data_IF_166949949245
#
_entry.id   IF_166949949245
#
_cell.length_a   1.000
_cell.length_b   1.000
_cell.length_c   1.000
_cell.angle_alpha   90.00
_cell.angle_beta   90.00
_cell.angle_gamma   90.00
#
_symmetry.space_group_name_H-M   'P 1'
#
loop_
_entity.id
_entity.type
_entity.pdbx_description
1 polymer ?
#
# COMPACT_ATOMS: atom_id res chain seq x y z
N UNK A 1 2.95 -2.03 26.45
CA UNK A 1 2.86 -1.12 24.67
C UNK A 1 1.59 -1.54 24.33
N UNK A 2 0.96 -0.43 23.66
CA UNK A 2 -0.44 -0.56 22.56
C UNK A 2 0.24 -1.46 21.41
N UNK A 3 0.09 -2.83 21.60
CA UNK A 3 0.41 -3.71 20.17
C UNK A 3 -0.79 -3.30 19.51
N UNK A 4 -0.96 -2.20 18.48
CA UNK A 4 -1.92 -1.69 17.73
C UNK A 4 -1.46 -2.96 16.31
N UNK A 5 -2.31 -3.00 15.30
CA UNK A 5 -2.22 -2.86 14.15
C UNK A 5 -1.15 -2.52 13.32
N UNK A 6 -0.42 -1.04 13.92
CA UNK A 6 0.80 -0.57 13.31
C UNK A 6 2.08 -1.24 13.16
N UNK A 7 2.29 -2.49 14.46
CA UNK A 7 3.45 -3.10 15.09
C UNK A 7 3.82 -4.32 13.77
N UNK A 8 2.38 -5.01 13.03
CA UNK A 8 2.17 -6.09 12.21
C UNK A 8 2.91 -4.91 11.25
N UNK A 9 2.17 -4.39 10.22
CA UNK A 9 2.64 -3.62 9.51
C UNK A 9 3.97 -3.20 9.15
N UNK A 10 4.65 -2.24 10.69
CA UNK A 10 5.66 -2.27 10.34
C UNK A 10 6.99 -2.93 10.47
N UNK A 11 6.67 -4.32 11.30
CA UNK A 11 7.39 -5.02 11.17
C UNK A 11 7.80 -5.61 9.79
N UNK A 12 6.70 -5.91 8.83
CA UNK A 12 7.05 -6.03 7.53
C UNK A 12 7.17 -5.46 7.10
N UNK A 13 7.18 -4.60 7.06
CA UNK A 13 7.92 -3.14 6.35
C UNK A 13 8.94 -2.90 6.62
N UNK A 14 9.51 -3.16 7.78
CA UNK A 14 11.20 -3.52 8.51
C UNK A 14 11.11 -1.95 9.02
N UNK A 15 10.35 -1.24 8.92
CA UNK A 15 10.50 0.02 10.15
C UNK A 15 10.87 -0.18 11.64
N UNK A 16 10.21 -1.61 12.10
CA UNK A 16 10.98 -1.93 13.38
C UNK A 16 11.71 -3.15 13.15
N UNK A 17 12.41 -3.53 14.55
CA UNK A 17 12.91 -4.99 14.44
C UNK A 17 12.09 -6.22 15.55
N UNK A 18 11.88 -7.08 15.09
CA UNK A 18 11.06 -7.58 16.26
C UNK A 18 11.93 -8.15 17.54
N UNK A 19 11.10 -7.95 18.31
CA UNK A 19 11.78 -8.54 19.48
C UNK A 19 12.43 -9.81 19.91
N UNK A 20 11.56 -10.87 19.09
CA UNK A 20 11.53 -12.15 19.07
C UNK A 20 11.25 -12.94 17.46
N UNK A 21 12.01 -13.98 17.52
CA UNK A 21 11.03 -14.59 16.52
C UNK A 21 11.45 -14.09 14.99
N UNK A 22 11.24 -14.78 13.80
CA UNK A 22 12.12 -14.22 12.69
C UNK A 22 10.76 -14.09 11.71
N UNK A 23 11.32 -13.16 10.36
CA UNK A 23 10.10 -12.61 9.53
C UNK A 23 10.80 -13.12 8.42
N UNK A 24 10.13 -14.33 7.02
CA UNK A 24 10.54 -14.61 6.06
C UNK A 24 9.82 -14.12 4.86
N UNK A 25 10.59 -13.95 4.14
CA UNK A 25 10.00 -13.61 2.49
C UNK A 25 10.17 -14.49 1.76
N UNK A 26 9.65 -15.19 0.93
CA UNK A 26 9.84 -15.86 -0.02
C UNK A 26 10.89 -17.11 0.31
N UNK A 27 10.93 -18.01 1.78
CA UNK A 27 11.89 -18.63 2.57
C UNK A 27 12.94 -18.16 2.81
N UNK A 28 13.23 -16.75 2.88
CA UNK A 28 14.34 -16.14 3.15
C UNK A 28 14.23 -14.98 4.26
N UNK A 29 15.32 -15.08 5.54
CA UNK A 29 15.07 -14.56 6.96
C UNK A 29 15.40 -12.93 6.36
N UNK A 30 14.13 -12.46 6.64
CA UNK A 30 14.56 -10.67 6.42
C UNK A 30 14.45 -9.54 7.98
N UNK A 31 14.54 -9.90 8.80
CA UNK A 31 14.71 -9.11 10.08
C UNK A 31 16.00 -8.15 10.02
N UNK A 32 16.64 -8.28 9.29
CA UNK A 32 18.00 -7.41 9.34
C UNK A 32 18.30 -6.35 7.75
N UNK A 33 17.22 -7.08 6.99
CA UNK A 33 16.97 -6.04 6.07
C UNK A 33 15.74 -5.04 6.08
N UNK A 34 16.81 -3.63 5.40
CA UNK A 34 16.30 -2.22 5.30
C UNK A 34 14.67 -2.13 5.17
N UNK A 35 14.28 -1.30 4.89
CA UNK A 35 12.86 -0.85 4.21
C UNK A 35 13.12 -0.98 2.98
N UNK A 36 13.72 0.18 2.62
CA UNK A 36 14.24 0.12 1.27
C UNK A 36 15.24 -0.59 0.44
N UNK A 37 15.19 -1.93 0.82
CA UNK A 37 15.75 -3.32 0.40
C UNK A 37 14.85 -4.61 0.46
N UNK A 38 13.23 -4.27 1.05
CA UNK A 38 12.38 -5.28 0.76
C UNK A 38 11.49 -5.07 -0.31
N UNK A 39 10.95 -6.02 -1.03
CA UNK A 39 10.19 -5.94 -2.00
C UNK A 39 8.86 -5.63 -1.43
N UNK A 40 8.70 -5.00 -0.60
CA UNK A 40 7.07 -4.33 0.26
C UNK A 40 7.40 -3.50 0.29
N UNK A 41 5.98 -2.88 -0.36
CA UNK A 41 5.63 -1.33 -0.34
C UNK A 41 4.19 -0.84 0.60
N UNK A 42 4.42 -0.09 1.51
CA UNK A 42 3.28 0.24 2.14
C UNK A 42 2.46 1.96 2.02
N UNK A 43 1.67 1.24 1.61
CA UNK A 43 0.27 2.80 1.78
C UNK A 43 0.00 3.02 3.14
N UNK A 44 -0.18 4.09 3.77
CA UNK A 44 -0.43 4.32 5.56
C UNK A 44 -1.46 5.18 5.29
N UNK A 45 -2.50 5.34 6.09
CA UNK A 45 -3.79 5.78 6.56
C UNK A 45 -3.95 7.36 6.04
N UNK A 46 -2.74 8.17 6.10
CA UNK A 46 -2.56 9.72 5.91
C UNK A 46 -1.88 9.38 4.13
N UNK A 47 -1.74 8.53 3.63
CA UNK A 47 -1.47 8.68 2.40
C UNK A 47 0.13 9.01 2.09
N UNK A 48 0.53 10.02 3.07
CA UNK A 48 1.83 10.51 3.25
C UNK A 48 2.84 10.94 1.74
N UNK A 49 2.21 11.38 0.79
CA UNK A 49 1.94 12.07 -0.32
C UNK A 49 2.94 13.42 -0.01
N UNK A 50 4.35 13.48 -0.96
CA UNK A 50 4.80 14.50 -1.18
C UNK A 50 3.78 15.47 -1.25
N UNK A 51 3.66 16.99 -0.53
CA UNK A 51 2.64 18.16 -0.30
C UNK A 51 3.01 19.06 -2.05
N UNK A 52 4.88 19.42 -1.69
CA UNK A 52 5.70 20.14 -2.92
C UNK A 52 5.76 19.58 -4.48
N UNK A 53 5.28 18.35 -4.62
CA UNK A 53 5.27 17.44 -5.27
C UNK A 53 4.15 16.90 -6.73
N UNK A 54 4.29 17.34 -7.61
CA UNK A 54 2.74 17.13 -8.97
C UNK A 54 2.36 15.45 -8.47
N UNK A 55 1.25 15.08 -9.03
CA UNK A 55 0.96 13.51 -9.22
C UNK A 55 2.42 12.84 -9.88
N UNK A 56 2.39 13.31 -10.79
CA UNK A 56 3.77 12.77 -11.66
C UNK A 56 4.69 12.22 -11.08
N UNK A 57 5.29 13.66 -9.96
CA UNK A 57 6.54 13.63 -9.66
C UNK A 57 6.19 12.27 -8.13
N UNK A 58 5.02 12.78 -7.94
CA UNK A 58 4.98 11.65 -6.30
C UNK A 58 4.89 10.09 -6.82
N UNK A 59 4.43 10.12 -8.00
CA UNK A 59 4.32 8.35 -8.40
C UNK A 59 6.08 8.16 -9.30
N UNK A 60 6.77 8.88 -9.82
CA UNK A 60 7.50 8.78 -10.43
C UNK A 60 9.22 8.46 -9.09
N UNK A 61 8.86 9.40 -7.68
CA UNK A 61 9.97 9.41 -6.83
C UNK A 61 10.84 8.42 -6.74
N UNK A 62 10.48 6.77 -6.54
CA UNK A 62 11.09 5.81 -5.98
C UNK A 62 11.33 5.25 -7.22
N UNK A 63 11.28 5.21 -8.50
CA UNK A 63 12.17 5.11 -9.83
C UNK A 63 12.92 6.34 -9.79
N UNK A 64 13.18 7.23 -9.18
CA UNK A 64 14.23 8.19 -9.48
C UNK A 64 15.25 7.86 -8.45
N UNK A 65 14.78 7.60 -7.12
CA UNK A 65 15.62 7.58 -6.56
C UNK A 65 16.28 6.00 -6.53
N UNK A 66 15.92 5.31 -7.32
CA UNK A 66 16.58 3.41 -7.99
C UNK A 66 17.06 4.15 -9.13
N UNK A 67 17.54 5.28 -9.79
CA UNK A 67 18.30 5.85 -10.90
C UNK A 67 17.73 4.54 -12.27
N UNK A 68 16.20 4.44 -12.27
CA UNK A 68 15.62 4.49 -13.11
C UNK A 68 15.86 5.13 -14.29
N UNK A 69 16.07 4.87 -15.83
CA UNK A 69 16.10 5.49 -16.99
C UNK A 69 14.43 6.30 -17.41
N UNK A 70 14.95 8.29 -17.51
CA UNK A 70 13.37 8.66 -17.38
C UNK A 70 12.47 8.13 -18.67
N UNK A 71 12.98 7.93 -19.95
CA UNK A 71 12.05 7.03 -20.84
C UNK A 71 11.47 5.53 -20.05
N UNK A 72 11.98 4.95 -19.22
CA UNK A 72 10.86 3.91 -18.73
C UNK A 72 10.25 4.60 -17.74
N UNK A 73 10.95 5.70 -16.81
CA UNK A 73 10.23 6.43 -16.12
C UNK A 73 8.45 7.12 -16.55
N UNK A 74 8.66 7.34 -17.69
CA UNK A 74 7.78 8.11 -18.15
C UNK A 74 6.65 6.88 -18.62
N UNK A 75 6.92 5.90 -19.02
CA UNK A 75 6.35 4.77 -19.53
C UNK A 75 5.55 4.19 -18.09
N UNK A 76 6.10 3.70 -17.22
CA UNK A 76 5.73 3.26 -15.56
C UNK A 76 4.99 4.21 -15.31
N UNK A 77 4.83 5.72 -15.18
CA UNK A 77 4.05 6.28 -14.41
C UNK A 77 2.75 6.55 -15.07
N UNK A 78 3.05 6.53 -16.78
CA UNK A 78 1.86 6.59 -17.67
C UNK A 78 0.84 4.82 -17.02
N UNK A 79 1.19 4.22 -17.60
CA UNK A 79 0.88 2.77 -16.74
C UNK A 79 -0.04 2.67 -15.43
N UNK A 80 0.86 3.72 -14.33
CA UNK A 80 0.26 3.72 -13.24
C UNK A 80 -1.32 4.71 -13.44
N UNK A 81 -0.33 5.70 -13.83
CA UNK A 81 -1.79 6.77 -13.89
C UNK A 81 -3.71 6.07 -14.53
N UNK A 82 -2.84 5.22 -15.80
CA UNK A 82 -4.17 4.63 -16.55
C UNK A 82 -5.06 3.73 -15.37
N UNK A 83 -4.04 2.52 -14.64
CA UNK A 83 -4.42 1.74 -14.10
C UNK A 83 -5.33 2.50 -13.03
N UNK A 84 -5.07 3.70 -12.29
CA UNK A 84 -5.96 4.36 -11.11
C UNK A 84 -6.86 5.46 -11.76
N UNK A 85 -7.25 5.28 -12.75
CA UNK A 85 -7.99 6.40 -13.61
C UNK A 85 -7.70 8.06 -13.25
N UNK A 86 -6.63 8.08 -13.27
CA UNK A 86 -5.97 9.50 -13.18
C UNK A 86 -5.13 10.15 -14.58
N UNK A 87 -5.61 9.44 -15.43
CA UNK A 87 -5.01 10.15 -16.93
C UNK A 87 -5.59 11.88 -16.83
N UNK A 88 -4.45 12.79 -17.37
CA UNK A 88 -4.76 14.38 -17.03
C UNK A 88 -4.66 14.98 -16.20
N UNK A 89 -4.24 14.51 -14.95
CA UNK A 89 -3.80 14.42 -13.49
C UNK A 89 -2.20 14.77 -13.36
N UNK A 90 -1.14 14.64 -13.95
CA UNK A 90 0.07 14.68 -14.28
C UNK A 90 0.17 15.93 -13.13
N UNK A 91 0.34 17.11 -13.62
CA UNK A 91 0.87 18.20 -13.46
C UNK A 91 -0.19 19.26 -12.26
N UNK A 92 -0.91 18.14 -11.80
CA UNK A 92 -1.59 18.83 -10.76
C UNK A 92 -1.22 18.71 -9.30
N UNK A 93 -0.93 19.73 -8.46
CA UNK A 93 -0.52 19.59 -6.90
C UNK A 93 -1.59 18.59 -5.99
N UNK A 94 -1.18 17.95 -5.64
CA UNK A 94 -1.68 16.63 -4.98
C UNK A 94 -2.62 17.41 -3.15
N UNK A 95 -2.64 18.71 -3.24
CA UNK A 95 -3.43 19.69 -2.10
C UNK A 95 -4.32 19.96 -3.06
N UNK A 96 -4.54 19.52 -3.98
CA UNK A 96 -5.99 20.19 -5.13
C UNK A 96 -6.75 18.71 -5.36
N UNK A 97 -6.47 17.40 -4.90
CA UNK A 97 -7.12 16.41 -5.41
C UNK A 97 -8.11 16.24 -4.37
N UNK A 98 -9.11 15.27 -4.08
CA UNK A 98 -10.11 14.54 -3.33
C UNK A 98 -9.63 13.49 -2.40
N UNK A 99 -9.74 13.08 -1.33
CA UNK A 99 -9.38 12.15 -0.54
C UNK A 99 -9.20 10.55 -1.26
N UNK A 100 -10.00 10.30 -2.12
CA UNK A 100 -10.06 9.57 -2.89
C UNK A 100 -8.74 9.37 -4.04
N UNK A 101 -8.50 10.50 -4.35
CA UNK A 101 -7.54 10.95 -5.63
C UNK A 101 -5.88 10.68 -4.89
N UNK A 102 -6.27 11.07 -3.93
CA UNK A 102 -4.62 11.22 -3.21
C UNK A 102 -4.58 9.96 -2.55
N UNK A 103 -5.39 9.29 -2.60
CA UNK A 103 -5.41 7.64 -2.52
C UNK A 103 -4.85 6.78 -3.17
N UNK A 104 -5.58 6.83 -4.47
CA UNK A 104 -4.99 6.62 -5.69
C UNK A 104 -3.64 6.76 -6.50
N UNK A 105 -2.95 8.22 -5.98
CA UNK A 105 -1.92 8.84 -6.17
C UNK A 105 -0.81 7.93 -4.99
N UNK A 106 -0.61 7.42 -4.17
CA UNK A 106 -0.16 6.84 -2.97
C UNK A 106 -0.22 5.72 -3.60
N UNK A 107 -1.61 4.82 -3.98
CA UNK A 107 -1.40 3.28 -4.44
C UNK A 107 -0.35 3.41 -5.89
N UNK A 108 -0.85 4.06 -6.87
CA UNK A 108 0.24 4.24 -8.04
C UNK A 108 1.68 4.29 -7.82
N UNK A 109 2.25 5.35 -6.59
CA UNK A 109 3.48 5.37 -6.23
C UNK A 109 3.76 3.89 -5.95
N UNK A 110 3.44 3.39 -4.82
CA UNK A 110 3.72 2.23 -4.18
C UNK A 110 3.56 1.07 -5.09
N UNK A 111 2.78 1.09 -6.87
CA UNK A 111 2.66 -0.01 -7.02
C UNK A 111 4.10 0.23 -8.32
N UNK A 112 4.55 1.41 -8.91
CA UNK A 112 5.17 2.02 -9.85
C UNK A 112 6.87 0.87 -9.60
N UNK A 113 6.82 0.57 -8.67
CA UNK A 113 8.07 0.19 -8.14
C UNK A 113 8.26 -1.67 -8.19
N UNK A 114 6.58 -1.97 -8.65
CA UNK A 114 6.55 -3.47 -9.22
C UNK A 114 6.64 -4.51 -7.57
N UNK A 115 6.46 -3.73 -6.39
CA UNK A 115 6.68 -5.14 -5.48
C UNK A 115 5.88 -5.85 -5.40
N UNK A 116 6.29 -7.04 -4.57
CA UNK A 116 5.93 -8.12 -4.23
C UNK A 116 4.86 -8.40 -3.60
N UNK A 117 4.83 -7.16 -2.70
CA UNK A 117 3.46 -7.47 -1.52
C UNK A 117 3.31 -6.09 -1.42
N UNK A 118 1.96 -5.63 -0.82
CA UNK A 118 1.53 -3.94 -0.56
C UNK A 118 0.82 -4.23 0.47
N UNK A 119 1.47 -3.47 1.62
CA UNK A 119 0.96 -3.21 3.15
C UNK A 119 0.11 -2.27 2.66
N UNK A 120 -1.08 -2.32 3.42
CA UNK A 120 -2.09 -1.73 3.02
C UNK A 120 -2.78 -1.45 4.16
N UNK A 121 -1.89 0.02 4.98
CA UNK A 121 -2.40 -0.01 6.79
C UNK A 121 -4.27 1.39 7.00
N UNK A 122 -4.70 0.74 7.43
CA UNK A 122 -6.26 1.34 7.13
C UNK A 122 -6.05 2.46 5.54
N UNK A 123 -6.44 2.00 4.65
CA UNK A 123 -6.28 2.93 3.70
C UNK A 123 -7.50 3.77 3.50
N UNK A 124 -8.65 2.78 4.03
CA UNK A 124 -10.08 3.63 3.55
C UNK A 124 -10.57 4.39 5.11
N UNK A 125 -10.00 4.11 6.00
CA UNK A 125 -10.83 5.06 6.75
C UNK A 125 -10.83 6.10 6.99
N UNK A 126 -10.29 6.94 5.98
CA UNK A 126 -10.64 8.54 6.20
C UNK A 126 -11.19 9.02 4.90
N UNK A 127 -12.01 7.88 4.46
CA UNK A 127 -12.96 8.18 3.11
C UNK A 127 -14.42 8.00 3.49
N UNK A 128 -15.08 8.70 3.05
CA UNK A 128 -17.25 8.43 3.35
C UNK A 128 -17.30 7.36 2.34
N UNK A 129 -18.42 7.17 3.23
CA UNK A 129 -19.00 5.93 3.12
C UNK A 129 -19.34 4.99 1.52
N UNK A 130 -19.50 6.13 0.86
CA UNK A 130 -19.59 5.82 -0.46
C UNK A 130 -18.46 5.90 -1.57
N UNK A 131 -17.65 7.07 -1.22
CA UNK A 131 -15.85 6.43 -1.82
C UNK A 131 -15.39 5.12 -1.59
N UNK A 132 -15.64 4.57 0.03
CA UNK A 132 -14.44 3.89 0.57
C UNK A 132 -15.14 2.76 -0.18
N UNK A 133 -16.70 2.33 -0.80
CA UNK A 133 -16.97 1.32 -1.19
C UNK A 133 -16.68 0.86 -2.64
N UNK A 134 -16.77 2.29 -3.61
CA UNK A 134 -15.80 2.14 -4.58
C UNK A 134 -14.61 1.81 -4.78
N UNK A 135 -13.58 2.74 -4.24
CA UNK A 135 -11.94 2.09 -3.50
C UNK A 135 -11.74 0.79 -3.45
N UNK A 136 -13.10 0.40 -2.84
CA UNK A 136 -12.86 -1.67 -2.30
C UNK A 136 -12.87 -2.20 -3.39
N UNK A 137 -14.04 -1.75 -4.37
CA UNK A 137 -14.01 -2.47 -5.71
C UNK A 137 -12.92 -2.73 -6.32
N UNK A 138 -12.52 -1.02 -6.72
CA UNK A 138 -10.77 -0.79 -7.51
C UNK A 138 -9.99 -1.55 -7.34
N UNK A 139 -9.39 -1.45 -5.42
CA UNK A 139 -8.29 -2.17 -4.73
C UNK A 139 -8.30 -4.12 -5.26
N UNK A 140 -9.43 -4.80 -5.11
CA UNK A 140 -9.43 -5.49 -5.81
C UNK A 140 -9.32 -6.06 -7.12
N UNK A 141 -10.11 -5.02 -7.74
CA UNK A 141 -9.65 -5.06 -9.17
C UNK A 141 -8.02 -5.20 -9.90
N UNK A 142 -7.58 -3.97 -8.61
CA UNK A 142 -5.78 -3.81 -8.87
C UNK A 142 -5.57 -5.05 -8.47
N UNK A 143 -5.73 -5.46 -7.42
CA UNK A 143 -5.11 -6.83 -6.72
C UNK A 143 -5.18 -8.57 -7.94
N UNK A 144 -6.21 -8.29 -8.51
CA UNK A 144 -6.77 -9.48 -9.19
C UNK A 144 -5.50 -8.99 -10.33
N UNK A 145 -5.78 -7.86 -11.31
CA UNK A 145 -5.12 -7.75 -12.50
C UNK A 145 -3.83 -7.93 -12.28
N UNK A 146 -2.93 -7.47 -11.48
CA UNK A 146 -1.54 -7.46 -11.38
C UNK A 146 -0.80 -8.72 -10.37
N UNK A 147 -1.64 -9.30 -10.27
CA UNK A 147 -1.25 -11.14 -9.30
C UNK A 147 -0.30 -10.45 -7.88
N UNK A 148 -0.91 -9.59 -7.65
CA UNK A 148 0.22 -9.25 -6.42
C UNK A 148 -0.52 -9.22 -5.00
N UNK A 149 -0.08 -9.76 -3.76
CA UNK A 149 -0.01 -10.47 -2.37
C UNK A 149 -0.52 -8.74 -1.94
N UNK A 150 -1.88 -8.13 -1.41
CA UNK A 150 -2.35 -7.56 -0.73
C UNK A 150 -2.11 -7.86 0.34
N UNK A 151 -1.90 -7.22 2.20
CA UNK A 151 -1.88 -7.22 3.27
C UNK A 151 -2.16 -6.31 3.57
N UNK A 152 -3.61 -6.14 4.19
CA UNK A 152 -4.62 -5.18 4.15
C UNK A 152 -4.79 -5.45 6.27
N UNK A 153 -4.28 -4.30 6.63
CA UNK A 153 -4.56 -3.80 7.80
C UNK A 153 -5.94 -3.04 8.14
N UNK A 154 -6.87 -3.79 9.04
CA UNK A 154 -8.26 -2.64 9.17
C UNK A 154 -8.62 -3.12 10.57
N UNK A 155 -9.74 -2.60 10.84
CA UNK A 155 -10.32 -2.50 12.15
C UNK A 155 -12.07 -2.79 11.70
N UNK A 156 -12.11 -2.33 9.68
CA UNK A 156 -13.96 -2.80 9.96
C UNK A 156 -14.10 -4.08 9.11
N UNK A 157 -14.69 -5.20 10.02
CA UNK A 157 -14.91 -6.61 9.90
C UNK A 157 -15.66 -6.00 7.91
N UNK A 158 -16.23 -5.66 7.66
CA UNK A 158 -16.78 -5.69 6.67
C UNK A 158 -16.22 -5.59 5.07
N UNK A 159 -15.20 -4.49 5.70
CA UNK A 159 -13.73 -4.50 4.51
C UNK A 159 -13.38 -5.83 4.67
N UNK A 160 -12.64 -6.02 5.80
CA UNK A 160 -11.94 -7.13 5.79
C UNK A 160 -12.60 -9.09 5.42
N UNK A 161 -14.05 -9.34 5.37
CA UNK A 161 -15.05 -9.65 4.88
C UNK A 161 -14.58 -10.08 3.27
N UNK A 162 -15.17 -8.64 2.74
CA UNK A 162 -15.15 -8.53 1.26
C UNK A 162 -13.86 -8.42 0.67
N UNK A 163 -12.86 -8.02 0.94
CA UNK A 163 -11.52 -7.96 0.45
C UNK A 163 -10.43 -8.95 0.42
N UNK A 164 -10.57 -10.30 1.46
CA UNK A 164 -9.74 -11.09 1.80
C UNK A 164 -9.99 -12.38 1.39
N UNK A 165 -8.60 -12.88 0.68
CA UNK A 165 -8.89 -14.30 0.98
C UNK A 165 -8.35 -15.25 1.62
N UNK A 166 -7.93 -14.60 3.22
CA UNK A 166 -7.68 -15.13 4.67
C UNK A 166 -7.43 -13.88 5.32
N UNK A 167 -8.40 -14.44 6.06
CA UNK A 167 -8.33 -13.26 7.80
C UNK A 167 -8.03 -13.90 8.88
N UNK A 168 -6.62 -12.96 9.42
CA UNK A 168 -6.14 -13.20 10.66
C UNK A 168 -6.81 -12.28 11.77
N UNK A 169 -7.79 -12.64 12.55
CA UNK A 169 -8.71 -12.07 13.82
C UNK A 169 -6.94 -12.00 15.43
N UNK A 170 -7.10 -10.16 15.20
CA UNK A 170 -6.15 -10.79 16.20
C UNK A 170 -6.22 -9.74 17.71
N UNK A 171 -6.33 -9.77 18.68
CA UNK A 171 -6.55 -9.51 19.85
C UNK A 171 -5.16 -9.17 21.12
N UNK A 172 -4.75 -7.83 21.69
CA UNK A 172 -3.94 -7.75 22.29
C UNK A 172 -2.90 -8.36 21.98
N UNK A 173 -2.25 -8.23 20.46
CA UNK A 173 -1.05 -9.04 20.07
C UNK A 173 -0.91 -10.07 19.77
N UNK A 174 -1.79 -11.08 20.02
CA UNK A 174 -1.89 -12.60 19.89
C UNK A 174 -3.17 -12.55 19.11
N UNK A 175 -2.71 -13.82 17.98
CA UNK A 175 -3.52 -14.37 16.65
C UNK A 175 -4.90 -15.14 17.72
N UNK A 176 -6.07 -14.89 17.57
CA UNK A 176 -7.41 -15.45 18.19
C UNK A 176 -8.01 -16.44 17.26
N UNK A 177 -8.05 -16.04 15.57
CA UNK A 177 -8.16 -17.25 14.65
C UNK A 177 -7.99 -16.99 13.74
N UNK A 178 -7.35 -17.73 12.25
CA UNK A 178 -7.30 -17.65 10.97
C UNK A 178 -8.05 -18.19 10.37
N UNK A 179 -8.62 -18.05 9.31
CA UNK A 179 -9.99 -18.05 8.29
C UNK A 179 -9.92 -17.66 7.36
N UNK A 180 -10.85 -18.26 6.17
CA UNK A 180 -11.52 -17.51 5.28
C UNK A 180 -12.76 -16.60 5.70
N UNK A 181 -12.76 -15.85 4.69
CA UNK A 181 -14.68 -14.90 4.85
C UNK A 181 -15.71 -16.01 5.02
#
# INVERSE_FOLDING_TARGET
>A
GDWSSDVCSSDLAGFLVPTAGDVFFEGKRINGVPPHKRNVNTVFQRYALFPHLNVYENIAFGLRVNKVPEKEIVSRVGEMLELVNLMGFEKRTVNRLSGGQQQRVAIARALVNRPKVLLLDEPLGALDLKLRKEMQIELRRMQQELELTFVYVTHDQEEALTMSDSIVVMKDGIIQQIGSP
#
